data_IF_263846257239
#
_entry.id   IF_263846257239
#
_cell.length_a   1.000
_cell.length_b   1.000
_cell.length_c   1.000
_cell.angle_alpha   90.00
_cell.angle_beta   90.00
_cell.angle_gamma   90.00
#
_symmetry.space_group_name_H-M   'P 1'
#
loop_
_entity.id
_entity.type
_entity.pdbx_description
1 polymer ?
#
# COMPACT_ATOMS: atom_id res chain seq x y z
N UNK A 1 -1.77 25.27 1.30
CA UNK A 1 -2.82 24.24 1.24
C UNK A 1 -1.85 22.76 1.44
N UNK A 2 -2.53 21.98 1.87
CA UNK A 2 -1.97 20.63 2.62
C UNK A 2 -1.93 19.99 1.84
N UNK A 3 -0.42 19.46 1.60
CA UNK A 3 0.02 18.19 0.68
C UNK A 3 -0.64 16.90 1.61
N UNK A 4 -1.09 15.70 1.29
CA UNK A 4 -1.65 14.49 2.32
C UNK A 4 -1.07 13.18 1.56
N UNK A 5 -0.16 12.68 2.70
CA UNK A 5 0.10 11.20 2.41
C UNK A 5 -0.99 10.52 2.65
N UNK A 6 -1.50 9.80 2.00
CA UNK A 6 -2.32 8.40 2.43
C UNK A 6 -1.08 6.92 2.78
N UNK A 7 -1.15 6.48 4.44
CA UNK A 7 -0.56 5.20 4.30
C UNK A 7 -1.59 4.07 4.95
N UNK A 8 -1.43 2.70 4.96
CA UNK A 8 -2.07 1.73 5.87
C UNK A 8 -1.23 2.04 6.60
N UNK A 9 -1.59 1.78 8.38
CA UNK A 9 -1.10 1.96 9.29
C UNK A 9 -1.20 0.12 10.01
N UNK A 10 -1.51 -1.05 9.17
CA UNK A 10 -1.75 -2.21 9.46
C UNK A 10 -0.74 -3.07 8.47
N UNK A 11 -1.34 -4.20 8.52
CA UNK A 11 -0.33 -4.85 7.29
C UNK A 11 -1.29 -4.93 5.73
N UNK A 12 -1.67 -3.68 5.27
CA UNK A 12 -1.97 -3.31 4.18
C UNK A 12 -3.98 -3.84 4.33
N UNK A 13 -4.00 -3.69 3.08
CA UNK A 13 -5.69 -4.40 3.00
C UNK A 13 -6.57 -3.62 4.02
N UNK A 14 -6.24 -2.12 4.33
CA UNK A 14 -7.24 -1.42 5.65
C UNK A 14 -8.01 -0.74 4.49
N UNK A 15 -8.10 -0.56 3.45
CA UNK A 15 -9.27 -0.57 2.84
C UNK A 15 -9.27 1.12 1.53
N UNK A 16 -8.08 1.45 1.92
CA UNK A 16 -7.15 2.55 1.48
C UNK A 16 -7.82 2.97 -0.27
N UNK A 17 -8.43 1.93 -1.04
CA UNK A 17 -9.11 2.32 -2.07
C UNK A 17 -9.78 3.13 -1.79
N UNK A 18 -11.42 2.89 -1.25
CA UNK A 18 -12.62 4.31 -1.00
C UNK A 18 -11.81 5.80 -0.69
N UNK A 19 -10.87 5.41 0.51
CA UNK A 19 -10.32 6.59 1.06
C UNK A 19 -9.77 7.37 0.44
N UNK A 20 -8.59 6.89 -0.29
CA UNK A 20 -7.74 7.28 -1.47
C UNK A 20 -8.88 7.93 -2.48
N UNK A 21 -9.98 7.33 -3.07
CA UNK A 21 -10.64 8.00 -4.19
C UNK A 21 -11.76 8.76 -3.80
N UNK A 22 -12.17 8.58 -2.41
CA UNK A 22 -12.78 10.03 -1.59
C UNK A 22 -11.95 11.52 -1.59
N UNK A 23 -10.32 11.01 -1.36
CA UNK A 23 -9.41 12.44 -1.65
C UNK A 23 -9.05 12.59 -2.42
N UNK A 24 -8.99 11.42 -3.99
CA UNK A 24 -8.82 11.84 -5.06
C UNK A 24 -9.29 12.66 -5.74
N UNK A 25 -11.01 13.33 -5.34
CA UNK A 25 -11.23 14.15 -5.42
C UNK A 25 -11.37 15.32 -5.70
N UNK A 26 -10.74 15.69 -4.36
CA UNK A 26 -10.43 17.00 -3.76
C UNK A 26 -8.81 17.24 -4.20
N UNK A 27 -7.63 16.20 -4.55
CA UNK A 27 -6.64 16.37 -4.82
C UNK A 27 -6.71 16.98 -6.31
N UNK A 28 -5.52 18.08 -6.67
CA UNK A 28 -5.37 18.45 -8.15
C UNK A 28 -4.33 17.35 -8.99
N UNK A 29 -3.09 16.62 -8.13
CA UNK A 29 -2.26 16.15 -8.16
C UNK A 29 -2.15 14.60 -7.38
N UNK A 30 -2.59 13.36 -7.96
CA UNK A 30 -2.34 12.22 -7.31
C UNK A 30 -1.27 11.44 -7.89
N UNK A 31 -0.40 11.15 -6.47
CA UNK A 31 1.19 10.35 -6.94
C UNK A 31 1.28 9.19 -6.00
N UNK A 32 1.81 8.00 -6.71
CA UNK A 32 2.08 7.01 -6.29
C UNK A 32 3.74 6.92 -6.02
N UNK A 33 3.96 6.53 -4.77
CA UNK A 33 5.04 7.08 -4.72
C UNK A 33 6.66 5.67 -4.17
N UNK A 34 5.70 4.16 -3.96
CA UNK A 34 6.75 3.25 -3.74
C UNK A 34 5.55 2.40 -4.17
N UNK A 35 6.29 0.88 -3.74
CA UNK A 35 5.79 -0.30 -4.25
C UNK A 35 5.71 -0.88 -6.09
N UNK A 36 4.66 -1.26 -6.14
CA UNK A 36 4.65 -1.53 -8.00
C UNK A 36 3.08 -2.40 -7.85
N UNK A 37 3.17 -3.17 -9.53
CA UNK A 37 1.79 -3.20 -9.80
C UNK A 37 1.38 -4.77 -8.93
N UNK A 38 2.19 -4.65 -7.42
CA UNK A 38 1.89 -6.02 -6.55
C UNK A 38 0.33 -5.38 -6.03
N UNK A 39 0.39 -4.41 -5.88
CA UNK A 39 -0.74 -3.66 -4.92
C UNK A 39 -1.81 -3.32 -6.09
N UNK A 40 -2.75 -3.72 -6.20
CA UNK A 40 -4.18 -3.68 -6.86
C UNK A 40 -5.18 -3.25 -5.67
N UNK A 41 -6.49 -1.92 -6.20
CA UNK A 41 -7.23 -1.32 -5.74
C UNK A 41 -8.46 -1.23 -6.50
N UNK A 42 -9.70 -0.96 -5.98
CA UNK A 42 -10.83 -0.85 -6.75
C UNK A 42 -11.28 -0.02 -6.41
N UNK A 43 -11.98 0.85 -7.73
CA UNK A 43 -12.03 1.70 -7.64
C UNK A 43 -14.03 1.69 -8.66
N UNK A 44 -14.96 2.74 -7.59
CA UNK A 44 -16.35 3.07 -8.31
C UNK A 44 -16.33 4.19 -8.69
N UNK A 45 -16.71 4.78 -9.67
CA UNK A 45 -16.73 6.15 -10.17
C UNK A 45 -17.78 6.47 -10.95
N UNK A 46 -18.93 7.03 -10.82
CA UNK A 46 -19.97 7.17 -11.60
C UNK A 46 -21.13 5.96 -12.27
N UNK A 47 -20.59 4.50 -11.21
CA UNK A 47 -21.22 3.69 -11.33
C UNK A 47 -20.31 2.47 -11.92
N UNK A 48 -19.46 2.84 -12.77
CA UNK A 48 -18.14 1.89 -13.72
C UNK A 48 -16.84 1.88 -12.14
N UNK A 49 -16.78 0.39 -12.60
CA UNK A 49 -15.62 -0.25 -11.47
C UNK A 49 -13.92 -0.25 -12.15
N UNK A 50 -13.14 0.25 -11.79
CA UNK A 50 -12.12 0.38 -12.40
C UNK A 50 -11.00 -0.37 -11.23
N UNK A 51 -10.48 -1.19 -11.57
CA UNK A 51 -9.57 -1.94 -11.24
C UNK A 51 -7.82 -1.53 -11.11
N UNK A 52 -7.43 -0.82 -10.29
CA UNK A 52 -5.90 0.21 -10.69
C UNK A 52 -4.76 -1.08 -10.44
N UNK A 53 -3.55 -1.23 -10.56
CA UNK A 53 -2.59 -1.87 -10.25
C UNK A 53 -1.53 -0.61 -10.14
N UNK A 54 -0.91 -0.07 -10.88
CA UNK A 54 0.41 0.98 -11.01
C UNK A 54 -0.43 2.47 -11.22
N UNK A 55 -1.19 2.56 -11.92
CA UNK A 55 -1.96 3.61 -12.50
C UNK A 55 -2.61 4.69 -11.24
N UNK A 56 -2.54 5.51 -10.97
CA UNK A 56 -2.61 6.39 -9.22
C UNK A 56 -4.33 6.61 -9.58
N UNK A 57 -5.02 6.55 -8.84
CA UNK A 57 -6.53 6.75 -8.41
C UNK A 57 -7.00 7.58 -9.04
N UNK A 58 -5.80 9.02 -9.17
CA UNK A 58 -6.24 10.51 -9.90
C UNK A 58 -7.04 9.67 -11.37
N UNK A 59 -6.01 9.61 -12.35
CA UNK A 59 -6.23 9.05 -13.76
C UNK A 59 -7.77 8.60 -14.25
N UNK A 60 -8.95 7.98 -13.28
CA UNK A 60 -9.74 8.01 -13.62
C UNK A 60 -10.98 9.10 -13.67
N UNK A 61 -10.62 10.47 -13.03
CA UNK A 61 -10.78 11.46 -13.19
C UNK A 61 -10.48 12.57 -13.82
N UNK A 62 -11.85 13.53 -14.21
CA UNK A 62 -11.26 14.81 -15.45
C UNK A 62 -9.92 15.11 -14.81
N UNK A 63 -9.42 15.85 -15.23
CA UNK A 63 -8.84 17.32 -14.47
C UNK A 63 -7.66 17.23 -13.39
N UNK A 64 -7.70 16.00 -13.19
CA UNK A 64 -6.38 15.24 -12.43
C UNK A 64 -5.11 14.92 -13.39
N UNK A 65 -3.95 15.40 -12.24
CA UNK A 65 -2.89 15.19 -12.70
C UNK A 65 -2.40 13.28 -12.22
N UNK A 66 -2.05 12.56 -12.68
CA UNK A 66 -1.48 11.29 -12.01
C UNK A 66 -0.21 11.06 -12.60
N UNK A 67 0.65 11.20 -11.34
CA UNK A 67 2.00 10.69 -11.31
C UNK A 67 2.67 9.21 -10.86
N UNK A 68 3.33 9.12 -11.33
CA UNK A 68 4.62 7.47 -10.84
C UNK A 68 5.82 8.32 -10.62
N UNK A 69 6.17 8.04 -9.22
CA UNK A 69 7.34 8.72 -9.05
C UNK A 69 8.32 7.43 -8.71
N UNK A 70 9.37 8.25 -8.53
CA UNK A 70 10.64 7.04 -8.82
C UNK A 70 10.92 6.26 -7.54
N UNK A 71 10.08 6.17 -6.69
CA UNK A 71 9.93 5.24 -5.88
C UNK A 71 9.19 3.70 -6.68
N UNK A 72 8.60 3.90 -7.12
CA UNK A 72 8.02 3.04 -7.90
C UNK A 72 8.74 1.91 -8.70
N UNK A 73 8.63 0.83 -8.62
CA UNK A 73 9.13 -0.27 -9.79
C UNK A 73 7.84 -0.65 -10.80
N UNK A 74 8.06 -0.18 -12.17
CA UNK A 74 7.75 0.09 -13.10
C UNK A 74 7.66 -1.47 -13.72
N UNK A 75 6.47 -2.32 -13.90
CA UNK A 75 6.58 -2.89 -15.35
C UNK A 75 5.69 -2.35 -16.59
N UNK A 76 6.56 -1.97 -17.33
CA UNK A 76 6.58 -1.53 -18.95
C UNK A 76 4.81 -2.06 -19.54
N UNK A 77 5.55 -3.43 -19.64
CA UNK A 77 3.95 -4.46 -20.01
C UNK A 77 3.03 -4.07 -19.10
N UNK A 78 3.07 -4.41 -17.87
CA UNK A 78 1.96 -4.63 -16.99
C UNK A 78 1.13 -3.13 -17.15
N UNK A 79 2.08 -1.93 -17.27
CA UNK A 79 1.61 -0.71 -17.21
C UNK A 79 1.15 -0.16 -18.64
N UNK A 80 1.40 -0.71 -19.79
CA UNK A 80 0.81 -0.58 -21.20
C UNK A 80 -0.86 -1.53 -21.25
N UNK A 81 -0.68 -2.71 -20.84
CA UNK A 81 -2.12 -3.48 -20.30
C UNK A 81 -3.23 -2.48 -19.83
N UNK A 82 -2.66 -2.04 -18.58
CA UNK A 82 -3.66 -1.55 -17.54
C UNK A 82 -4.24 -0.39 -18.34
N UNK A 83 -2.91 0.31 -18.91
CA UNK A 83 -3.78 1.62 -20.20
C UNK A 83 -5.01 1.35 -20.34
N UNK A 84 -4.05 0.15 -21.68
CA UNK A 84 -5.49 -0.08 -22.64
C UNK A 84 -7.16 -0.53 -21.80
N UNK A 85 -6.55 -1.40 -20.79
CA UNK A 85 -8.11 -1.38 -20.37
C UNK A 85 -8.93 -0.79 -19.64
N UNK A 86 -7.89 0.35 -19.15
CA UNK A 86 -8.91 1.48 -18.59
C UNK A 86 -9.36 2.27 -19.65
N UNK A 87 -8.47 2.62 -20.77
CA UNK A 87 -9.22 3.04 -22.04
C UNK A 87 -9.78 3.13 -22.73
N UNK A 88 -10.41 1.45 -22.88
CA UNK A 88 -11.51 0.30 -23.08
C UNK A 88 -12.76 0.50 -22.32
N UNK A 89 -12.49 1.11 -20.96
CA UNK A 89 -13.76 1.83 -20.44
C UNK A 89 -13.80 3.09 -20.37
N UNK A 90 -13.41 3.96 -21.55
CA UNK A 90 -13.89 5.12 -21.77
C UNK A 90 -12.61 6.53 -21.27
N UNK A 91 -11.81 5.95 -20.34
CA UNK A 91 -10.91 6.83 -19.98
C UNK A 91 -9.57 7.33 -20.57
N UNK A 92 -9.37 8.11 -21.44
CA UNK A 92 -8.42 8.94 -22.29
C UNK A 92 -7.03 8.89 -21.52
N UNK A 93 -5.71 8.30 -21.42
CA UNK A 93 -4.78 8.74 -21.14
C UNK A 93 -4.01 8.99 -21.98
N UNK A 94 -2.96 9.82 -21.53
CA UNK A 94 -2.27 10.92 -22.61
C UNK A 94 -1.42 11.55 -21.06
N UNK A 95 -0.24 12.09 -22.30
CA UNK A 95 0.98 13.38 -21.40
C UNK A 95 0.14 13.71 -20.40
N UNK A 96 -1.08 14.64 -20.80
CA UNK A 96 -1.66 15.67 -20.06
C UNK A 96 -2.27 14.86 -18.29
N UNK A 97 -2.46 14.27 -18.56
CA UNK A 97 -3.10 13.52 -17.20
C UNK A 97 -2.61 12.15 -16.71
N UNK A 98 -1.14 11.94 -17.46
CA UNK A 98 -0.21 11.04 -16.46
C UNK A 98 1.68 11.29 -17.09
N UNK A 99 2.08 11.06 -15.93
CA UNK A 99 3.35 11.46 -16.10
C UNK A 99 4.14 9.87 -15.33
N UNK A 100 5.68 9.76 -15.27
CA UNK A 100 6.33 8.59 -14.71
C UNK A 100 8.04 9.61 -14.66
N UNK A 101 8.14 9.01 -13.52
CA UNK A 101 9.19 9.62 -13.25
C UNK A 101 10.58 9.05 -14.29
N UNK A 102 11.21 9.98 -14.40
CA UNK A 102 12.38 10.01 -15.68
C UNK A 102 13.40 8.44 -14.81
N UNK A 103 13.78 8.49 -13.50
CA UNK A 103 14.58 7.83 -12.63
C UNK A 103 14.13 6.31 -12.54
N UNK A 104 12.25 6.32 -12.82
CA UNK A 104 11.92 5.05 -12.20
C UNK A 104 12.30 4.14 -12.72
N UNK A 105 12.60 2.97 -11.79
CA UNK A 105 13.02 1.32 -12.17
C UNK A 105 11.93 0.39 -12.65
N UNK A 106 12.77 0.28 -13.58
CA UNK A 106 11.77 -1.19 -14.59
C UNK A 106 11.79 -2.60 -13.89
N UNK A 107 10.91 -3.28 -13.55
CA UNK A 107 10.71 -4.80 -13.72
C UNK A 107 11.17 -4.91 -15.24
N UNK A 108 12.02 -6.05 -15.48
CA UNK A 108 12.00 -6.78 -16.43
C UNK A 108 11.44 -8.49 -16.36
N UNK A 109 11.05 -8.96 -17.38
CA UNK A 109 11.02 -10.53 -17.36
C UNK A 109 11.35 -11.47 -16.69
N UNK A 110 12.98 -11.22 -16.23
CA UNK A 110 14.11 -11.81 -15.73
C UNK A 110 13.85 -11.61 -14.17
N UNK A 111 13.56 -10.11 -13.41
CA UNK A 111 12.69 -10.21 -12.66
C UNK A 111 11.61 -10.66 -12.11
N UNK A 112 10.65 -11.19 -13.03
CA UNK A 112 9.39 -12.11 -13.08
C UNK A 112 9.32 -13.43 -12.35
N UNK A 113 10.67 -13.49 -13.17
CA UNK A 113 11.22 -15.35 -13.54
C UNK A 113 11.69 -15.46 -12.15
N UNK A 114 12.80 -14.86 -11.67
CA UNK A 114 13.51 -14.85 -10.05
C UNK A 114 12.73 -14.77 -9.08
N UNK A 115 11.80 -13.95 -8.81
CA UNK A 115 10.95 -13.95 -7.82
C UNK A 115 9.92 -15.43 -7.65
N UNK A 116 9.62 -15.55 -9.08
CA UNK A 116 8.80 -17.25 -8.74
C UNK A 116 9.52 -18.32 -8.21
N UNK A 117 11.33 -18.13 -9.23
CA UNK A 117 12.05 -19.46 -8.86
C UNK A 117 12.37 -19.35 -7.48
N UNK A 118 12.73 -18.30 -6.62
CA UNK A 118 13.36 -17.72 -5.16
C UNK A 118 12.39 -18.36 -4.16
N UNK A 119 10.71 -17.99 -4.75
CA UNK A 119 9.59 -18.52 -4.33
C UNK A 119 9.24 -20.25 -4.05
N UNK A 120 9.28 -20.73 -5.20
CA UNK A 120 9.16 -22.09 -5.28
C UNK A 120 10.44 -22.60 -4.68
N UNK A 121 12.01 -22.18 -4.76
CA UNK A 121 13.32 -22.85 -3.88
C UNK A 121 12.57 -23.13 -2.54
N UNK A 122 11.89 -21.70 -2.00
CA UNK A 122 12.03 -21.43 -0.30
C UNK A 122 11.18 -22.58 0.39
N UNK A 123 10.62 -23.08 -0.19
CA UNK A 123 10.07 -24.56 0.45
C UNK A 123 8.99 -23.82 2.28
N UNK A 124 9.08 -24.39 2.87
CA UNK A 124 9.11 -23.79 4.12
C UNK A 124 9.04 -22.37 4.74
N UNK A 125 10.20 -21.60 3.86
CA UNK A 125 10.51 -20.14 4.14
C UNK A 125 10.40 -18.86 3.38
N UNK A 126 8.74 -19.84 2.65
CA UNK A 126 7.99 -18.70 2.06
C UNK A 126 7.90 -17.55 2.25
N UNK A 127 7.82 -16.49 1.60
CA UNK A 127 7.21 -15.29 1.90
C UNK A 127 6.22 -14.72 1.82
N UNK A 128 5.80 -15.66 0.65
CA UNK A 128 4.08 -15.26 -0.29
C UNK A 128 4.03 -14.32 -0.84
N UNK A 129 5.40 -13.98 -1.82
CA UNK A 129 4.98 -13.22 -2.32
C UNK A 129 3.89 -13.38 -4.17
N UNK A 130 4.30 -12.15 -4.65
CA UNK A 130 3.06 -12.22 -5.87
C UNK A 130 3.40 -12.49 -6.85
N UNK A 131 4.60 -12.80 -6.58
CA UNK A 131 6.01 -13.10 -8.41
C UNK A 131 5.68 -12.50 -8.82
N UNK A 132 5.78 -11.44 -8.97
CA UNK A 132 6.14 -10.08 -10.02
C UNK A 132 6.76 -9.10 -10.42
N UNK A 133 8.19 -9.86 -9.50
CA UNK A 133 9.33 -9.39 -9.60
C UNK A 133 9.57 -8.11 -8.84
N UNK A 134 8.92 -7.39 -7.86
CA UNK A 134 9.07 -6.61 -7.40
C UNK A 134 10.19 -6.41 -6.37
N UNK A 135 10.70 -7.65 -5.58
CA UNK A 135 11.87 -7.56 -4.57
C UNK A 135 13.08 -7.58 -5.64
N UNK A 136 13.45 -8.71 -6.64
CA UNK A 136 14.40 -8.56 -7.48
C UNK A 136 14.68 -7.16 -8.12
N UNK A 137 13.36 -6.42 -8.73
CA UNK A 137 13.80 -5.03 -9.23
C UNK A 137 14.25 -3.89 -8.42
N UNK A 138 13.68 -3.99 -6.97
CA UNK A 138 14.64 -3.18 -5.74
C UNK A 138 16.07 -3.60 -5.35
N UNK A 139 15.90 -5.22 -5.61
CA UNK A 139 17.46 -5.36 -5.30
C UNK A 139 18.57 -4.89 -6.51
N UNK A 140 17.97 -4.98 -7.69
CA UNK A 140 18.73 -4.37 -9.03
C UNK A 140 18.71 -2.55 -8.78
N UNK A 141 17.84 -2.07 -8.02
CA UNK A 141 17.82 -0.49 -7.76
C UNK A 141 19.41 -0.59 -6.69
N UNK A 142 19.05 -0.98 -5.80
CA UNK A 142 19.88 -0.77 -4.69
C UNK A 142 21.05 -0.72 -5.12
N UNK A 143 21.17 -1.83 -5.55
CA UNK A 143 22.69 -2.64 -6.38
C UNK A 143 23.24 -1.90 -7.82
N UNK A 144 22.49 -1.12 -7.95
CA UNK A 144 23.36 0.43 -9.04
C UNK A 144 23.34 -0.45 -10.13
N UNK A 145 22.39 -1.49 -10.70
CA UNK A 145 22.43 -2.17 -12.18
C UNK A 145 21.02 -1.50 -13.10
N UNK A 146 19.82 -1.67 -11.90
CA UNK A 146 18.66 -1.35 -12.73
C UNK A 146 18.65 -0.45 -13.98
N UNK A 147 17.80 -0.89 -15.14
CA UNK A 147 17.49 -0.42 -16.07
C UNK A 147 16.47 0.37 -15.27
N UNK A 148 15.90 2.11 -15.80
CA UNK A 148 15.33 3.17 -15.57
C UNK A 148 14.60 3.59 -16.54
N UNK A 149 13.44 4.47 -16.42
CA UNK A 149 12.66 5.04 -17.53
C UNK A 149 13.59 5.51 -18.55
N UNK A 150 13.89 6.26 -18.28
CA UNK A 150 15.31 7.23 -19.04
C UNK A 150 16.09 6.61 -19.54
N UNK A 151 16.58 5.72 -19.54
CA UNK A 151 17.19 4.64 -20.28
C UNK A 151 16.43 4.36 -21.39
N UNK A 152 15.56 4.13 -21.83
CA UNK A 152 14.96 3.95 -22.96
C UNK A 152 14.55 4.99 -24.09
N UNK A 153 15.04 6.11 -23.32
CA UNK A 153 15.28 7.21 -24.59
C UNK A 153 16.14 7.31 -25.43
N UNK A 154 17.49 6.35 -24.53
CA UNK A 154 18.76 6.46 -25.59
C UNK A 154 19.05 4.30 -26.12
N UNK A 155 18.61 4.26 -26.99
CA UNK A 155 18.53 2.59 -26.93
C UNK A 155 20.00 2.18 -27.31
N UNK A 156 20.84 3.11 -27.64
CA UNK A 156 22.27 2.64 -28.01
C UNK A 156 22.93 2.43 -26.97
N UNK A 157 22.77 2.72 -25.20
CA UNK A 157 23.12 2.82 -24.01
C UNK A 157 22.23 1.78 -23.55
N UNK A 158 21.77 1.26 -23.85
CA UNK A 158 21.15 0.30 -23.48
C UNK A 158 21.53 -1.34 -23.42
N UNK A 159 22.31 -1.02 -24.30
CA UNK A 159 22.58 -3.00 -24.69
C UNK A 159 23.77 -3.20 -23.47
N UNK A 160 24.59 -2.19 -23.58
CA UNK A 160 25.55 -2.35 -22.48
C UNK A 160 25.36 -2.32 -20.79
N UNK A 161 23.93 -1.52 -20.76
CA UNK A 161 23.43 -1.69 -19.46
C UNK A 161 22.54 -3.47 -18.84
N UNK A 162 22.17 -3.91 -20.26
CA UNK A 162 21.60 -4.77 -20.12
C UNK A 162 22.77 -6.03 -20.06
N UNK A 163 23.67 -5.82 -20.50
CA UNK A 163 24.80 -6.69 -20.74
C UNK A 163 24.98 -7.21 -19.01
N UNK A 164 25.93 -5.60 -18.20
CA UNK A 164 25.60 -5.46 -16.77
C UNK A 164 24.78 -6.31 -16.00
N UNK A 165 23.76 -6.44 -16.34
CA UNK A 165 22.23 -6.77 -15.29
C UNK A 165 22.62 -7.99 -15.43
N UNK A 166 22.80 -8.86 -16.99
CA UNK A 166 22.89 -10.36 -17.24
C UNK A 166 24.04 -10.48 -16.76
N UNK A 167 25.30 -10.23 -16.35
CA UNK A 167 26.21 -10.65 -15.71
C UNK A 167 26.27 -11.09 -14.53
N UNK A 168 25.24 -10.44 -13.90
CA UNK A 168 24.40 -10.65 -12.30
C UNK A 168 23.79 -12.04 -12.13
N UNK A 169 22.69 -12.02 -13.52
CA UNK A 169 21.47 -12.60 -13.31
C UNK A 169 22.25 -14.08 -14.29
N UNK A 170 22.55 -14.21 -14.88
CA UNK A 170 22.99 -15.25 -15.79
C UNK A 170 23.60 -16.44 -15.16
N UNK A 171 24.73 -15.94 -14.28
CA UNK A 171 25.15 -16.94 -13.17
C UNK A 171 24.42 -17.73 -11.90
N UNK A 172 23.46 -16.82 -11.80
CA UNK A 172 22.36 -16.99 -10.61
C UNK A 172 21.65 -17.99 -11.37
N UNK A 173 21.09 -17.86 -12.30
CA UNK A 173 20.07 -18.65 -13.04
C UNK A 173 20.77 -20.09 -13.35
N UNK A 174 21.86 -20.02 -13.52
CA UNK A 174 22.34 -21.17 -13.40
C UNK A 174 22.94 -22.38 -12.91
N UNK A 175 23.01 -21.75 -12.03
CA UNK A 175 23.30 -22.27 -10.64
C UNK A 175 21.73 -23.10 -10.01
N UNK A 176 20.48 -22.13 -10.68
CA UNK A 176 19.35 -22.44 -10.38
C UNK A 176 18.32 -23.35 -11.65
N UNK A 177 19.44 -24.09 -12.50
CA UNK A 177 19.19 -25.25 -13.26
C UNK A 177 18.51 -24.26 -14.95
N UNK A 178 18.28 -23.32 -14.48
CA UNK A 178 17.65 -22.17 -15.58
C UNK A 178 18.19 -21.92 -16.77
N UNK A 179 18.09 -21.42 -17.64
CA UNK A 179 18.94 -20.86 -19.06
C UNK A 179 19.27 -20.12 -19.07
N UNK A 180 20.56 -19.57 -19.40
CA UNK A 180 20.71 -18.05 -19.75
C UNK A 180 19.91 -17.14 -20.50
N UNK A 181 19.46 -15.65 -20.37
CA UNK A 181 18.68 -14.70 -20.98
C UNK A 181 20.17 -14.48 -21.75
N UNK A 182 19.48 -14.07 -23.00
CA UNK A 182 20.41 -13.61 -23.95
C UNK A 182 20.31 -11.92 -24.05
N UNK A 183 21.08 -10.98 -24.29
CA UNK A 183 21.33 -10.14 -24.02
C UNK A 183 20.28 -9.08 -25.12
N UNK A 184 20.33 -9.64 -26.20
CA UNK A 184 19.65 -9.63 -27.44
C UNK A 184 18.21 -9.13 -27.38
N UNK A 185 17.65 -10.51 -27.04
CA UNK A 185 16.56 -10.92 -26.74
C UNK A 185 15.55 -10.02 -25.99
N UNK A 186 16.62 -9.63 -24.71
CA UNK A 186 16.34 -9.02 -23.41
C UNK A 186 15.82 -7.33 -24.02
N UNK A 187 17.37 -6.98 -24.92
CA UNK A 187 17.19 -5.74 -25.42
C UNK A 187 15.83 -5.37 -26.41
N UNK A 188 15.85 -6.46 -27.31
CA UNK A 188 14.56 -6.00 -28.66
C UNK A 188 13.19 -6.01 -27.83
N UNK A 189 12.83 -6.96 -26.49
CA UNK A 189 11.74 -6.58 -25.97
C UNK A 189 11.36 -5.26 -25.14
N UNK A 190 12.63 -4.55 -24.57
CA UNK A 190 12.59 -3.38 -23.85
C UNK A 190 12.25 -2.17 -24.99
N UNK A 191 13.28 -2.51 -26.28
CA UNK A 191 12.64 -1.77 -27.46
C UNK A 191 11.11 -1.45 -27.59
N UNK A 192 10.87 -3.01 -27.95
CA UNK A 192 9.25 -3.18 -28.51
C UNK A 192 8.33 -1.76 -27.21
N UNK A 193 8.29 -1.73 -25.78
CA UNK A 193 7.66 -1.21 -24.78
C UNK A 193 8.13 -0.34 -24.94
N UNK A 194 8.86 0.64 -25.32
CA UNK A 194 9.92 2.06 -24.86
C UNK A 194 9.11 3.02 -25.38
N UNK A 195 8.46 3.13 -26.48
CA UNK A 195 7.78 3.86 -27.68
C UNK A 195 6.19 4.17 -26.45
N UNK A 196 6.06 2.93 -26.09
CA UNK A 196 4.46 2.86 -25.27
C UNK A 196 4.69 3.78 -24.17
N UNK A 197 6.00 4.06 -23.79
CA UNK A 197 6.50 4.50 -22.01
C UNK A 197 6.61 6.02 -22.08
N UNK A 198 7.76 6.30 -22.79
CA UNK A 198 8.30 7.73 -23.29
C UNK A 198 7.87 8.69 -23.12
N UNK A 199 6.30 8.86 -23.72
CA UNK A 199 5.39 10.22 -23.84
C UNK A 199 4.77 9.81 -22.43
N UNK A 200 5.28 9.37 -21.67
CA UNK A 200 5.01 10.01 -19.85
C UNK A 200 5.85 9.79 -19.20
N UNK A 201 7.34 9.84 -20.02
CA UNK A 201 8.92 10.61 -19.18
C UNK A 201 8.18 11.84 -18.55
N UNK A 202 9.02 12.27 -17.49
CA UNK A 202 8.63 13.19 -16.90
C UNK A 202 10.24 14.05 -15.83
N UNK A 203 10.69 14.78 -15.27
CA UNK A 203 11.20 15.06 -14.02
C UNK A 203 10.24 15.30 -13.11
N UNK A 204 10.07 14.56 -12.55
CA UNK A 204 8.73 14.02 -11.66
C UNK A 204 9.18 15.16 -10.40
N UNK A 205 10.47 15.33 -9.70
CA UNK A 205 10.68 16.46 -8.98
C UNK A 205 10.61 17.80 -9.16
N UNK A 206 10.81 17.89 -10.54
CA UNK A 206 10.53 19.59 -10.85
C UNK A 206 9.26 19.61 -11.10
N UNK A 207 7.98 18.78 -11.57
CA UNK A 207 7.02 18.61 -11.92
C UNK A 207 6.30 18.82 -10.34
N UNK A 208 6.42 18.48 -9.19
CA UNK A 208 5.91 18.48 -8.28
C UNK A 208 6.35 19.94 -7.17
N UNK A 209 7.62 19.98 -7.43
CA UNK A 209 7.72 21.39 -6.89
C UNK A 209 7.07 22.83 -7.75
N UNK A 210 7.20 22.84 -9.08
CA UNK A 210 5.88 23.46 -9.35
C UNK A 210 4.65 23.61 -8.85
N UNK A 211 4.23 22.17 -9.05
CA UNK A 211 3.00 22.10 -8.45
C UNK A 211 2.79 22.55 -7.44
N UNK A 212 3.44 22.49 -6.24
CA UNK A 212 3.48 22.61 -4.76
C UNK A 212 3.79 24.69 -4.95
N UNK A 213 4.81 25.08 -5.85
CA UNK A 213 4.53 26.64 -6.28
C UNK A 213 3.10 27.37 -6.29
N UNK A 214 2.79 26.45 -7.58
CA UNK A 214 1.26 26.89 -7.97
C UNK A 214 0.11 26.33 -7.12
N UNK A 215 0.39 26.09 -5.79
CA UNK A 215 -0.90 25.77 -4.63
C UNK A 215 -1.46 24.88 -4.85
N UNK A 216 -1.22 23.70 -5.76
CA UNK A 216 -1.91 22.36 -6.10
C UNK A 216 -1.96 21.92 -5.00
N UNK A 217 -3.12 20.53 -4.34
CA UNK A 217 -3.69 19.85 -3.57
C UNK A 217 -2.51 18.76 -4.29
N UNK A 218 -1.83 18.08 -3.49
CA UNK A 218 -0.62 17.00 -4.01
C UNK A 218 -1.30 15.90 -2.76
N UNK A 219 -1.80 14.52 -3.53
CA UNK A 219 -2.17 13.37 -2.73
C UNK A 219 -1.34 12.55 -2.75
N UNK A 220 -0.56 12.11 -2.28
CA UNK A 220 0.71 10.76 -1.89
C UNK A 220 -0.17 9.72 -1.53
N UNK A 221 -0.49 8.85 -2.82
CA UNK A 221 -1.13 7.26 -2.66
C UNK A 221 0.21 6.26 -2.47
N UNK A 222 0.09 5.52 -0.80
CA UNK A 222 1.09 4.69 -0.67
C UNK A 222 -0.01 3.20 -1.18
N UNK A 223 1.08 2.30 -0.95
CA UNK A 223 0.54 0.94 -1.15
C UNK A 223 0.95 0.14 -0.20
N UNK A 224 0.53 -1.12 0.38
CA UNK A 224 0.73 -1.70 1.35
C UNK A 224 0.54 -1.42 2.93
N UNK A 225 1.09 -1.70 3.67
CA UNK A 225 0.74 -0.81 5.23
C UNK A 225 2.48 -0.94 5.81
N UNK A 226 1.91 -0.06 6.63
CA UNK A 226 3.28 0.40 7.51
C UNK A 226 3.78 -0.74 8.51
N UNK A 227 3.46 -1.84 8.94
CA UNK A 227 3.66 -3.20 9.23
C UNK A 227 4.78 -4.25 8.40
N UNK A 228 4.32 -3.68 6.66
CA UNK A 228 5.06 -4.52 5.69
C UNK A 228 6.24 -3.56 5.33
N UNK A 229 6.37 -2.77 5.83
CA UNK A 229 7.67 -1.75 5.75
C UNK A 229 8.82 -2.76 5.63
N UNK A 230 9.83 -2.17 4.59
CA UNK A 230 11.39 -3.34 4.81
C UNK A 230 12.06 -3.02 6.06
N UNK A 231 12.08 -1.64 6.50
CA UNK A 231 13.31 -1.78 7.60
C UNK A 231 12.02 -1.78 8.68
N UNK A 232 10.85 -1.27 8.89
CA UNK A 232 10.45 -0.97 10.49
C UNK A 232 8.92 -2.18 10.37
N UNK A 233 8.70 -3.10 9.16
CA UNK A 233 8.05 -4.18 9.44
C UNK A 233 8.10 -5.07 10.19
N UNK A 234 7.46 -6.07 9.89
CA UNK A 234 7.60 -7.59 10.67
C UNK A 234 8.49 -8.64 9.62
N UNK A 235 9.44 -8.41 9.53
CA UNK A 235 10.69 -8.82 9.04
C UNK A 235 10.55 -10.23 9.05
N UNK A 236 11.13 -11.44 8.00
CA UNK A 236 11.38 -10.97 6.47
C UNK A 236 9.45 -11.36 5.92
N UNK A 237 8.54 -10.81 6.17
CA UNK A 237 7.56 -11.04 6.09
C UNK A 237 6.84 -9.47 5.96
N UNK A 238 7.38 -8.70 4.92
CA UNK A 238 7.37 -7.16 4.60
C UNK A 238 7.36 -7.68 2.96
N UNK A 239 7.11 -6.32 2.43
CA UNK A 239 7.62 -5.87 0.92
C UNK A 239 8.68 -5.42 0.94
N UNK A 240 9.47 -5.24 -0.10
CA UNK A 240 10.86 -5.05 -0.60
C UNK A 240 10.84 -3.38 -0.55
N UNK A 241 10.12 -2.85 -0.44
CA UNK A 241 10.24 -0.68 -0.21
C UNK A 241 9.65 -0.07 1.10
N UNK A 242 10.00 1.00 1.37
CA UNK A 242 9.58 1.50 2.44
C UNK A 242 8.16 2.27 2.46
N UNK A 243 6.73 1.38 3.62
CA UNK A 243 5.70 1.81 2.85
C UNK A 243 5.48 2.98 4.07
N UNK A 244 6.04 3.73 4.58
CA UNK A 244 6.05 4.81 5.27
C UNK A 244 6.05 6.01 4.86
N UNK A 245 5.45 6.77 5.53
CA UNK A 245 5.13 8.35 4.58
C UNK A 245 6.18 8.83 4.01
N UNK A 246 7.48 8.85 5.04
CA UNK A 246 8.80 9.64 4.88
C UNK A 246 8.88 9.33 3.00
N UNK A 247 8.69 7.75 2.54
CA UNK A 247 8.73 7.40 1.68
C UNK A 247 8.50 8.47 0.35
N UNK A 248 7.43 9.04 1.25
CA UNK A 248 6.84 10.24 -0.17
C UNK A 248 7.75 10.82 -0.68
N UNK A 249 8.70 11.29 0.12
CA UNK A 249 9.42 12.11 -0.03
C UNK A 249 10.76 11.97 -1.22
N UNK A 250 11.50 10.65 -0.56
CA UNK A 250 12.65 9.75 -1.46
C UNK A 250 11.45 9.21 -2.25
N UNK A 251 10.43 8.94 -2.67
CA UNK A 251 10.16 8.22 -3.93
C UNK A 251 9.46 9.15 -4.83
N UNK A 252 9.50 10.63 -4.70
CA UNK A 252 9.12 11.17 -5.63
C UNK A 252 10.00 12.67 -5.81
N UNK A 253 11.04 13.03 -5.04
CA UNK A 253 11.95 13.50 -4.92
C UNK A 253 11.21 15.45 -4.25
N UNK A 254 10.11 14.87 -3.93
CA UNK A 254 9.77 16.16 -3.01
C UNK A 254 10.47 16.56 -1.55
N UNK A 255 11.12 17.59 -1.30
CA UNK A 255 11.84 18.04 -0.41
C UNK A 255 10.64 17.14 0.86
N UNK A 256 11.07 16.54 2.57
CA UNK A 256 10.55 16.16 3.05
C UNK A 256 9.41 17.36 4.17
N UNK A 257 9.90 18.79 3.65
CA UNK A 257 8.95 19.77 4.73
C UNK A 257 7.66 20.18 3.59
N UNK A 258 7.94 19.16 2.76
CA UNK A 258 6.47 19.48 1.48
C UNK A 258 5.03 18.84 2.23
N UNK A 259 5.29 17.40 3.01
CA UNK A 259 4.67 16.57 3.70
C UNK A 259 3.67 17.67 4.41
N UNK A 260 2.53 18.09 4.31
CA UNK A 260 1.87 18.69 5.33
C UNK A 260 1.04 17.79 6.37
N UNK A 261 0.58 16.75 5.91
CA UNK A 261 -0.01 15.84 6.69
C UNK A 261 -0.29 14.58 6.19
N UNK A 262 0.10 13.39 7.54
CA UNK A 262 -0.02 11.91 6.91
C UNK A 262 -1.29 11.29 7.52
N UNK A 263 -2.37 10.85 6.66
CA UNK A 263 -2.96 10.00 7.22
C UNK A 263 -3.21 8.47 7.43
N UNK A 264 -3.09 8.11 8.05
CA UNK A 264 -3.46 6.52 8.42
C UNK A 264 -4.73 5.87 8.13
N UNK A 265 -4.55 5.05 7.02
CA UNK A 265 -5.80 3.57 6.95
C UNK A 265 -5.63 2.84 7.83
N UNK A 266 -6.64 2.90 8.46
CA UNK A 266 -6.54 1.60 10.19
C UNK A 266 -8.36 1.16 10.08
N UNK A 267 -8.38 -0.06 9.78
CA UNK A 267 -9.45 -1.13 10.63
C UNK A 267 -9.69 -0.94 11.76
N UNK A 268 -11.20 -1.20 11.90
CA UNK A 268 -11.47 -1.19 13.03
C UNK A 268 -11.14 -2.39 14.27
N UNK A 269 -10.20 -3.60 13.34
CA UNK A 269 -10.19 -4.73 13.59
C UNK A 269 -8.73 -4.74 12.89
N UNK A 270 -8.57 -6.14 13.06
CA UNK A 270 -6.52 -6.58 12.26
C UNK A 270 -6.82 -7.59 11.28
N UNK A 271 -6.30 -7.58 10.25
CA UNK A 271 -6.40 -8.57 9.01
C UNK A 271 -4.68 -8.65 8.65
N UNK A 272 -4.30 -9.71 8.11
CA UNK A 272 -3.01 -10.17 7.60
C UNK A 272 -3.43 -11.08 6.74
N UNK A 273 -2.79 -10.76 5.32
CA UNK A 273 -2.06 -12.21 4.02
C UNK A 273 -1.05 -12.76 4.71
N UNK A 274 -1.17 -13.81 3.75
CA UNK A 274 0.21 -14.58 4.14
C UNK A 274 0.63 -15.12 5.72
N UNK A 275 2.00 -15.82 5.83
CA UNK A 275 2.72 -15.79 6.74
C UNK A 275 3.15 -14.36 7.95
N UNK A 276 3.69 -14.84 8.90
CA UNK A 276 4.16 -14.38 9.93
C UNK A 276 3.65 -13.69 10.86
N UNK A 277 4.21 -13.06 11.92
CA UNK A 277 3.26 -13.18 13.46
C UNK A 277 2.09 -12.13 13.12
N UNK A 278 1.26 -12.24 14.46
CA UNK A 278 0.03 -11.98 14.36
C UNK A 278 -0.48 -12.02 15.74
N UNK A 279 -0.07 -10.91 16.61
CA UNK A 279 -0.43 -11.37 18.35
C UNK A 279 -1.61 -11.52 18.31
N UNK A 280 -2.71 -10.76 17.67
CA UNK A 280 -4.03 -10.91 18.12
C UNK A 280 -5.10 -11.75 17.27
N UNK A 281 -4.37 -12.70 16.21
CA UNK A 281 -4.99 -13.32 15.19
C UNK A 281 -6.19 -14.44 16.34
N UNK A 282 -7.20 -14.90 15.80
CA UNK A 282 -8.54 -14.90 15.83
C UNK A 282 -8.61 -16.59 15.03
N UNK A 283 -8.46 -17.61 16.17
CA UNK A 283 -9.00 -18.85 15.26
C UNK A 283 -10.24 -19.82 15.90
N UNK A 284 -10.94 -18.91 16.44
CA UNK A 284 -12.45 -18.70 16.67
C UNK A 284 -13.48 -18.15 15.82
N UNK A 285 -14.72 -18.58 16.44
CA UNK A 285 -16.01 -18.28 15.22
C UNK A 285 -15.90 -16.79 15.66
N UNK A 286 -15.56 -15.42 16.28
CA UNK A 286 -15.42 -14.36 16.34
C UNK A 286 -15.04 -14.19 14.79
N UNK A 287 -13.12 -14.81 15.18
CA UNK A 287 -12.51 -14.55 13.83
C UNK A 287 -13.12 -15.00 12.51
N UNK A 288 -13.69 -16.24 12.32
CA UNK A 288 -14.77 -16.41 11.10
C UNK A 288 -15.73 -15.30 10.65
N UNK A 289 -16.33 -14.58 11.49
CA UNK A 289 -17.68 -14.26 11.85
C UNK A 289 -16.77 -12.53 10.98
N UNK A 290 -15.96 -11.73 11.72
CA UNK A 290 -15.25 -11.01 11.06
C UNK A 290 -14.29 -11.13 9.88
N UNK A 291 -14.10 -12.16 9.58
CA UNK A 291 -13.88 -12.26 7.91
C UNK A 291 -14.44 -12.29 7.30
N UNK A 292 -16.08 -13.00 7.16
CA UNK A 292 -17.00 -13.39 6.66
C UNK A 292 -18.04 -12.12 5.71
N UNK A 293 -18.25 -11.02 7.20
CA UNK A 293 -18.89 -10.05 7.47
C UNK A 293 -17.88 -8.98 6.41
N UNK A 294 -16.65 -9.05 7.13
CA UNK A 294 -15.78 -7.90 6.35
C UNK A 294 -14.92 -8.04 5.14
N UNK A 295 -15.67 -9.33 4.30
CA UNK A 295 -14.93 -10.04 2.99
C UNK A 295 -13.88 -10.20 3.05
N UNK A 296 -13.18 -10.56 3.63
CA UNK A 296 -11.78 -10.63 3.80
C UNK A 296 -10.89 -12.23 3.13
N UNK A 297 -11.31 -11.55 2.02
CA UNK A 297 -10.54 -11.89 0.68
C UNK A 297 -9.44 -11.32 0.08
N UNK A 298 -8.63 -11.87 -1.06
CA UNK A 298 -7.73 -11.37 -1.02
C UNK A 298 -8.06 -10.33 -2.54
N UNK A 299 -8.16 -9.77 -2.96
CA UNK A 299 -9.07 -9.04 -4.34
C UNK A 299 -7.81 -9.65 -5.67
N UNK A 300 -7.25 -10.32 -5.81
CA UNK A 300 -6.20 -10.07 -6.81
C UNK A 300 -6.11 -12.50 -6.51
N UNK A 301 -5.90 -12.32 -4.94
CA UNK A 301 -5.45 -13.81 -5.06
C UNK A 301 -7.30 -14.83 -4.95
N UNK A 302 -7.70 -13.90 -4.28
CA UNK A 302 -8.65 -14.98 -3.66
C UNK A 302 -8.63 -15.37 -2.00
N UNK A 303 -7.29 -15.20 -1.72
CA UNK A 303 -6.35 -16.29 -0.55
C UNK A 303 -7.95 -15.05 0.27
N UNK A 304 -8.17 -16.27 1.76
CA UNK A 304 -8.56 -15.37 2.59
C UNK A 304 -7.18 -14.94 3.60
N UNK A 305 -7.87 -14.08 4.12
CA UNK A 305 -7.08 -13.04 5.22
C UNK A 305 -7.41 -13.55 6.60
N UNK A 306 -6.13 -13.89 7.25
CA UNK A 306 -6.21 -14.12 8.76
C UNK A 306 -6.79 -11.93 9.31
N UNK A 307 -7.71 -12.97 10.87
CA UNK A 307 -8.54 -11.59 10.99
C UNK A 307 -8.20 -12.02 12.66
N UNK A 308 -8.34 -10.50 13.68
CA UNK A 308 -7.84 -10.77 14.63
C UNK A 308 -8.28 -9.07 15.36
N UNK A 309 -8.37 -9.32 16.57
CA UNK A 309 -8.80 -7.74 17.30
C UNK A 309 -7.78 -6.87 17.21
N UNK A 310 -8.42 -5.42 17.23
CA UNK A 310 -7.44 -4.04 17.09
C UNK A 310 -6.75 -4.57 17.76
N UNK A 311 -5.47 -3.98 17.60
CA UNK A 311 -4.04 -3.96 18.13
C UNK A 311 -3.37 -2.24 18.41
N UNK A 312 -3.76 -1.66 19.40
CA UNK A 312 -3.49 -0.71 19.47
C UNK A 312 -1.89 -0.54 19.59
N UNK A 313 -1.31 -1.34 20.28
CA UNK A 313 -0.04 -1.34 20.45
C UNK A 313 0.63 -1.11 19.46
N UNK A 314 0.35 -2.03 18.10
CA UNK A 314 0.92 -1.99 16.89
C UNK A 314 0.58 -0.77 16.10
N UNK A 315 -0.60 -0.39 16.27
CA UNK A 315 -1.49 0.95 15.32
C UNK A 315 -0.34 2.57 15.80
N UNK A 316 -0.17 2.16 17.54
CA UNK A 316 0.59 3.49 18.12
C UNK A 316 2.38 3.50 17.39
N UNK A 317 2.20 2.15 17.74
CA UNK A 317 3.67 2.15 17.42
C UNK A 317 4.00 2.30 15.71
N UNK A 318 3.66 2.33 14.83
CA UNK A 318 3.07 2.52 13.36
C UNK A 318 2.62 4.10 12.90
N UNK A 319 1.94 4.75 14.03
CA UNK A 319 1.41 6.16 14.01
C UNK A 319 2.92 7.25 14.60
N UNK A 320 4.00 6.46 15.00
CA UNK A 320 5.00 7.43 15.59
C UNK A 320 6.07 7.21 14.48
N UNK A 321 6.29 5.90 14.09
CA UNK A 321 7.05 5.83 12.80
C UNK A 321 6.74 5.97 11.62
N UNK A 322 5.29 6.39 10.90
CA UNK A 322 4.86 6.79 10.02
C UNK A 322 4.71 8.61 9.87
N UNK A 323 4.75 8.96 11.29
CA UNK A 323 4.24 10.69 11.47
C UNK A 323 2.79 10.51 11.37
N UNK A 324 1.78 9.71 11.36
CA UNK A 324 0.44 9.56 11.03
C UNK A 324 -0.05 10.88 11.90
N UNK A 325 -0.77 12.27 11.65
CA UNK A 325 -1.70 13.13 11.78
C UNK A 325 -2.70 12.94 12.51
N UNK A 326 -3.57 11.86 11.91
CA UNK A 326 -4.69 11.58 11.67
C UNK A 326 -5.00 10.18 11.44
N UNK A 327 -6.35 9.39 11.60
CA UNK A 327 -6.46 8.23 11.57
C UNK A 327 -7.89 7.85 10.64
N UNK A 328 -7.82 7.33 8.86
CA UNK A 328 -9.23 7.08 8.82
C UNK A 328 -9.48 5.76 9.05
N UNK A 329 -10.40 5.32 10.16
CA UNK A 329 -10.69 4.45 10.67
C UNK A 329 -12.02 3.54 9.84
N UNK A 330 -11.78 1.95 9.26
CA UNK A 330 -12.64 1.74 8.30
C UNK A 330 -13.28 0.21 8.84
N UNK A 331 -14.31 -0.15 8.34
CA UNK A 331 -14.74 -1.50 8.53
C UNK A 331 -15.21 -1.43 9.88
N UNK A 332 -16.11 -0.42 10.10
CA UNK A 332 -16.78 0.02 11.48
C UNK A 332 -17.65 -1.15 11.71
N UNK A 333 -18.24 -1.10 10.76
CA UNK A 333 -20.13 -2.41 10.10
C UNK A 333 -19.53 -3.23 10.74
N UNK A 334 -18.61 -3.66 10.43
CA UNK A 334 -17.93 -5.50 10.68
C UNK A 334 -17.94 -5.32 12.38
N UNK A 335 -17.76 -4.92 12.88
CA UNK A 335 -18.23 -5.13 14.88
C UNK A 335 -19.66 -5.09 15.15
N UNK A 336 -20.36 -4.31 14.08
CA UNK A 336 -21.78 -4.69 14.73
C UNK A 336 -22.36 -5.69 15.36
N UNK A 337 -22.88 -5.96 16.78
CA UNK A 337 -23.57 -6.98 17.18
C UNK A 337 -22.19 -8.47 17.38
N UNK A 338 -21.05 -8.20 17.68
CA UNK A 338 -19.93 -9.29 17.67
C UNK A 338 -21.26 -10.28 18.85
N UNK A 339 -20.75 -11.47 19.12
CA UNK A 339 -21.64 -12.92 19.49
C UNK A 339 -20.81 -12.56 21.07
N UNK A 340 -21.36 -12.43 22.10
CA UNK A 340 -20.86 -12.21 23.55
C UNK A 340 -20.52 -10.91 23.96
N UNK A 341 -21.12 -9.81 23.00
CA UNK A 341 -21.32 -8.15 23.39
C UNK A 341 -20.37 -7.83 23.63
N UNK A 342 -19.02 -8.39 23.51
CA UNK A 342 -17.87 -7.94 23.83
C UNK A 342 -16.38 -7.69 22.52
N UNK A 343 -15.98 -6.52 22.72
CA UNK A 343 -14.65 -6.56 21.84
C UNK A 343 -13.99 -6.25 22.86
N UNK A 344 -12.58 -7.06 22.22
CA UNK A 344 -10.90 -6.59 22.70
C UNK A 344 -10.20 -5.83 22.21
N UNK A 345 -9.53 -4.94 22.76
CA UNK A 345 -8.11 -4.07 22.26
C UNK A 345 -7.15 -4.66 22.59
N UNK A 346 -6.29 -5.14 21.83
CA UNK A 346 -4.81 -5.68 22.28
C UNK A 346 -3.77 -3.43 23.10
N UNK A 347 -3.70 -3.94 23.96
CA UNK A 347 -3.11 -2.59 24.62
C UNK A 347 -1.64 -2.70 25.00
N UNK A 348 -1.04 -4.01 25.15
CA UNK A 348 0.15 -4.11 25.11
C UNK A 348 0.73 -5.44 25.14
N UNK A 349 1.64 -5.91 25.31
CA UNK A 349 2.71 -7.55 24.95
C UNK A 349 2.73 -7.92 26.08
N UNK A 350 3.05 -9.20 26.54
CA UNK A 350 3.63 -10.06 27.13
C UNK A 350 4.69 -10.65 26.40
N UNK A 351 6.09 -10.55 26.73
CA UNK A 351 7.42 -11.41 25.98
C UNK A 351 7.98 -12.36 27.75
N UNK A 352 7.93 -12.94 27.69
CA UNK A 352 8.73 -14.21 29.05
C UNK A 352 8.81 -13.36 30.18
N UNK A 353 7.44 -13.24 30.33
CA UNK A 353 6.83 -12.52 31.59
C UNK A 353 7.28 -10.80 32.27
N UNK A 354 7.71 -10.12 31.03
CA UNK A 354 7.81 -8.86 30.65
C UNK A 354 6.57 -8.02 29.91
N UNK A 355 6.33 -7.33 30.68
CA UNK A 355 5.25 -6.61 29.95
C UNK A 355 5.98 -5.62 28.67
N UNK A 356 5.83 -5.53 27.76
CA UNK A 356 5.79 -4.19 26.47
C UNK A 356 5.04 -3.84 25.81
N UNK A 357 5.18 -2.34 25.44
CA UNK A 357 4.21 -1.47 24.90
C UNK A 357 4.27 -1.21 23.80
N UNK A 358 5.36 -2.05 22.77
CA UNK A 358 5.59 -2.09 21.35
C UNK A 358 5.85 -3.53 20.67
N UNK A 359 6.04 -3.72 19.72
CA UNK A 359 5.90 -5.50 19.05
C UNK A 359 7.69 -4.73 19.22
N UNK A 360 8.49 -6.20 19.84
CA UNK A 360 10.04 -6.31 19.76
C UNK A 360 10.40 -6.34 17.96
N UNK A 361 11.23 -6.15 17.21
CA UNK A 361 11.50 -6.60 16.28
C UNK A 361 12.52 -8.43 15.60
N UNK A 362 12.92 -8.53 16.72
CA UNK A 362 13.18 -9.88 16.32
C UNK A 362 12.40 -10.86 16.50
N UNK A 363 12.26 -11.59 15.21
CA UNK A 363 11.39 -12.76 14.71
C UNK A 363 10.99 -14.13 15.76
N UNK A 364 11.91 -13.99 16.49
CA UNK A 364 11.95 -15.08 17.49
C UNK A 364 10.93 -14.33 19.13
N UNK A 365 11.03 -13.28 19.45
CA UNK A 365 10.71 -12.64 19.73
C UNK A 365 8.87 -12.38 19.28
N UNK A 366 8.78 -12.00 18.37
CA UNK A 366 7.81 -11.95 17.54
C UNK A 366 6.64 -12.88 17.83
N UNK A 367 7.30 -14.38 17.21
CA UNK A 367 6.30 -15.77 17.66
C UNK A 367 6.12 -15.61 19.08
N UNK A 368 6.95 -15.78 20.09
CA UNK A 368 6.34 -15.38 21.74
C UNK A 368 5.51 -14.49 22.14
N UNK A 369 5.01 -13.20 22.05
CA UNK A 369 4.47 -12.23 22.67
C UNK A 369 3.17 -12.42 22.65
N UNK A 370 2.72 -12.80 23.90
CA UNK A 370 1.54 -12.28 24.17
C UNK A 370 0.37 -11.20 24.18
N UNK A 371 -0.74 -11.01 23.67
CA UNK A 371 -1.45 -10.28 23.98
C UNK A 371 -2.19 -9.83 24.95
N UNK A 372 -1.83 -8.39 26.04
CA UNK A 372 -2.84 -7.87 26.51
C UNK A 372 -3.80 -7.42 26.03
N UNK A 373 -5.15 -7.62 26.44
CA UNK A 373 -6.47 -7.11 26.28
C UNK A 373 -6.93 -6.07 27.19
N UNK A 374 -7.49 -5.13 26.70
CA UNK A 374 -8.94 -4.23 27.56
C UNK A 374 -10.49 -4.73 26.67
N UNK A 375 -11.37 -5.03 27.99
CA UNK A 375 -12.25 -5.63 27.17
C UNK A 375 -13.49 -4.14 26.99
N UNK A 376 -14.14 -4.06 26.10
CA UNK A 376 -15.09 -3.06 26.15
C UNK A 376 -16.26 -3.50 25.93
N UNK A 377 -17.16 -3.44 26.16
CA UNK A 377 -18.94 -3.51 25.30
C UNK A 377 -19.27 -2.95 24.15
N UNK A 378 -19.26 -3.96 23.61
CA UNK A 378 -19.93 -3.83 22.09
C UNK A 378 -21.29 -2.98 22.34
N UNK A 379 -21.44 -2.86 20.48
CA UNK A 379 -23.22 -2.91 20.24
C UNK A 379 -23.80 -3.80 19.73
N UNK A 380 -25.20 -3.26 19.52
CA UNK A 380 -26.16 -4.19 18.56
C UNK A 380 -26.69 -3.44 17.04
N UNK A 381 -26.97 -1.94 18.02
CA UNK A 381 -27.54 -1.57 16.72
C UNK A 381 -26.28 -1.24 15.31
N UNK A 382 -26.98 -0.98 14.48
CA UNK A 382 -26.18 -1.16 13.25
C UNK A 382 -25.58 0.39 12.52
N UNK A 383 -23.93 0.06 12.25
CA UNK A 383 -23.24 1.02 12.38
C UNK A 383 -23.60 1.65 10.61
N UNK A 384 -23.98 0.63 10.06
CA UNK A 384 -23.68 0.83 9.02
C UNK A 384 -24.66 1.48 8.21
N UNK A 385 -23.93 2.43 6.88
CA UNK A 385 -24.65 3.92 6.25
C UNK A 385 -24.50 4.99 7.41
N UNK A 386 -23.90 4.93 8.67
CA UNK A 386 -24.10 6.11 8.91
C UNK A 386 -22.94 7.46 8.23
N UNK A 387 -23.50 8.06 8.77
CA UNK A 387 -22.94 9.72 7.66
C UNK A 387 -22.63 10.89 9.00
N UNK A 388 -22.97 10.76 10.04
CA UNK A 388 -22.82 11.86 11.38
C UNK A 388 -22.47 10.63 12.86
N UNK A 389 -21.58 11.60 13.51
CA UNK A 389 -22.10 10.91 14.71
C UNK A 389 -23.22 10.70 15.80
N UNK A 390 -24.32 11.77 15.29
CA UNK A 390 -25.19 11.24 16.05
C UNK A 390 -25.82 10.21 15.28
N UNK A 391 -25.72 9.53 14.47
CA UNK A 391 -26.49 8.38 14.18
C UNK A 391 -25.44 6.76 14.44
N UNK A 392 -24.28 7.15 15.03
CA UNK A 392 -23.92 6.04 15.71
C UNK A 392 -24.01 5.65 17.34
N UNK A 393 -24.11 4.53 17.80
CA UNK A 393 -24.32 3.65 18.69
C UNK A 393 -23.47 4.80 20.18
N UNK A 394 -23.54 4.89 21.37
CA UNK A 394 -22.69 5.25 22.45
C UNK A 394 -21.66 4.49 22.34
N UNK A 395 -21.96 2.70 22.16
CA UNK A 395 -20.67 2.06 22.68
C UNK A 395 -20.04 2.34 21.34
N UNK A 396 -20.43 1.96 20.19
CA UNK A 396 -19.31 2.70 19.18
C UNK A 396 -18.47 3.81 19.71
N UNK A 397 -19.75 4.66 20.06
CA UNK A 397 -18.58 6.09 20.11
C UNK A 397 -17.57 5.88 21.28
N UNK A 398 -18.04 5.26 22.04
CA UNK A 398 -16.50 4.93 23.22
C UNK A 398 -15.51 4.22 22.56
N UNK A 399 -15.98 3.26 21.78
CA UNK A 399 -14.67 2.19 21.71
C UNK A 399 -13.79 3.36 20.25
N UNK A 400 -14.33 4.13 19.57
CA UNK A 400 -13.49 4.72 18.48
C UNK A 400 -13.03 6.13 19.63
N UNK A 401 -13.92 6.48 20.54
CA UNK A 401 -12.70 7.06 21.51
C UNK A 401 -11.72 6.83 22.23
N UNK A 402 -11.70 5.29 22.58
CA UNK A 402 -10.64 4.80 22.99
C UNK A 402 -9.71 4.24 21.92
N UNK A 403 -9.94 4.09 21.24
CA UNK A 403 -8.75 4.09 19.84
C UNK A 403 -8.06 5.13 19.93
N UNK A 404 -8.44 6.20 20.06
CA UNK A 404 -7.88 7.49 19.64
C UNK A 404 -6.68 7.43 20.91
N UNK A 405 -7.18 7.56 22.14
CA UNK A 405 -6.74 7.42 23.12
C UNK A 405 -5.35 6.53 23.42
N UNK A 406 -6.11 5.35 22.61
CA UNK A 406 -4.51 4.55 23.15
C UNK A 406 -3.66 4.39 21.56
N UNK A 407 -4.00 4.84 20.60
CA UNK A 407 -3.02 5.14 19.92
C UNK A 407 -2.39 6.58 19.58
N UNK A 408 -3.01 7.24 20.51
CA UNK A 408 -2.56 8.81 20.63
C UNK A 408 -2.74 9.52 19.25
N UNK A 409 -3.64 9.26 18.46
CA UNK A 409 -3.96 9.86 17.27
C UNK A 409 -5.58 9.76 17.05
N UNK A 410 -5.45 11.30 16.54
CA UNK A 410 -6.93 11.56 16.35
C UNK A 410 -8.01 10.84 15.37
N UNK A 411 -9.33 10.35 15.28
CA UNK A 411 -9.96 9.84 13.97
C UNK A 411 -10.59 11.29 13.38
N UNK A 412 -9.55 11.43 12.35
CA UNK A 412 -9.90 12.33 11.05
C UNK A 412 -11.11 12.18 10.18
N UNK A 413 -11.33 10.81 9.68
CA UNK A 413 -12.35 9.88 9.05
C UNK A 413 -13.45 8.62 9.64
N UNK A 414 -14.20 8.42 9.67
CA UNK A 414 -14.77 7.66 9.71
C UNK A 414 -15.41 6.66 8.62
N UNK A 415 -15.33 5.19 7.97
CA UNK A 415 -16.13 4.67 7.20
C UNK A 415 -17.02 3.80 7.74
N UNK A 416 -18.41 4.19 7.57
CA UNK A 416 -19.09 3.16 8.12
C UNK A 416 -19.81 1.88 6.81
N UNK A 417 -19.16 1.87 6.01
CA UNK A 417 -19.85 0.87 4.96
C UNK A 417 -18.90 0.96 3.67
N UNK A 418 -18.88 -0.01 2.81
CA UNK A 418 -18.25 0.11 1.42
C UNK A 418 -18.64 1.25 0.99
N UNK A 419 -19.73 1.38 0.84
CA UNK A 419 -20.32 3.17 -0.42
C UNK A 419 -19.34 4.31 0.45
N UNK A 420 -18.55 4.56 -0.78
CA UNK A 420 -18.24 6.04 -0.98
C UNK A 420 -18.38 6.90 0.11
N UNK A 421 -20.04 7.55 -0.19
CA UNK A 421 -20.38 8.46 0.80
C UNK A 421 -20.81 8.04 2.34
N UNK A 422 -20.56 7.17 2.78
CA UNK A 422 -20.85 6.10 3.72
C UNK A 422 -19.51 6.88 5.04
N UNK A 423 -19.01 8.14 4.90
CA UNK A 423 -18.26 8.32 5.51
C UNK A 423 -18.39 9.20 6.57
N UNK A 424 -18.01 9.44 7.36
CA UNK A 424 -18.10 10.86 8.55
C UNK A 424 -17.15 11.33 8.45
N UNK A 425 -16.95 12.57 7.82
CA UNK A 425 -15.86 13.70 7.65
C UNK A 425 -15.83 14.53 9.49
N UNK A 426 -14.43 14.12 9.85
CA UNK A 426 -14.28 14.89 11.59
C UNK A 426 -13.20 15.80 11.53
N UNK A 427 -12.26 15.53 10.69
CA UNK A 427 -11.18 16.43 10.02
C UNK A 427 -10.96 16.45 8.88
N UNK A 428 -10.63 17.72 7.93
CA UNK A 428 -10.18 17.31 6.43
C UNK A 428 -8.62 17.51 6.56
N UNK A 429 -8.31 16.55 6.10
CA UNK A 429 -7.13 16.42 5.86
C UNK A 429 -5.67 17.41 5.12
N UNK A 430 -7.28 17.72 3.76
CA UNK A 430 -6.12 18.98 3.04
C UNK A 430 -6.34 20.42 3.69
N UNK A 431 -6.98 20.98 4.72
CA UNK A 431 -7.40 22.04 5.51
C UNK A 431 -5.99 22.49 7.04
N UNK A 432 -6.01 20.97 7.39
CA UNK A 432 -4.79 20.97 8.45
C UNK A 432 -5.30 20.81 9.66
#
# INVERSE_FOLDING_TARGET
MANVVVVGSQWGDEGKGKIVDWLSERADVVVRFQGGHNAGHTLVVDGQTYKLSLLPSGVVRQNKLSVIGNGVVVDPWALVDEITRIEELGVSITRDNLRIAENATLILPLHRELDALREAAAGAGKIGTTKRGIGPAYEDKVGRRAIRVMDLADLSALKPKIDRILAHHNPLRRGLGEPEISADELCNQVTQVADKILPYMDSVWSLLDQAKCDRKRILFEGAQGALLDIDHGTYPFVTSSNTVAAQAATGTGIGPKAISYVLGITKAYTTRVGEGPFPTELHDETGRLIGERGAEFGTVTGRARRCGWFDACLVRQTCKVAGIDGIALTKLDVLDDIPGGKLKICVGYKLDGVELDYLPAAQGAQARVEPIYEEMDGWTESTRGARSWADLPAQCIKYVRRLEELTGVPVALLSTSPERDDTILVRDPFVG
#
